data_IF_241504584199
#
_entry.id   IF_241504584199
#
_cell.length_a   1.000
_cell.length_b   1.000
_cell.length_c   1.000
_cell.angle_alpha   90.00
_cell.angle_beta   90.00
_cell.angle_gamma   90.00
#
_symmetry.space_group_name_H-M   'P 1'
#
loop_
_entity.id
_entity.type
_entity.pdbx_description
1 polymer ?
#
# COMPACT_ATOMS: atom_id res chain seq x y z
N UNK A 1 -12.41 23.73 6.58
CA UNK A 1 -12.30 23.23 8.09
C UNK A 1 -10.61 23.20 7.89
N UNK A 2 -10.33 23.60 9.08
CA UNK A 2 -8.85 23.50 9.30
C UNK A 2 -8.31 22.40 9.47
N UNK A 3 -7.27 21.11 8.55
CA UNK A 3 -6.79 20.49 8.57
C UNK A 3 -6.28 19.90 10.08
N UNK A 4 -6.97 19.22 10.78
CA UNK A 4 -6.73 18.57 12.19
C UNK A 4 -4.98 18.15 11.92
N UNK A 5 -4.44 17.62 13.30
CA UNK A 5 -2.85 17.09 13.64
C UNK A 5 -2.72 15.95 12.36
N UNK A 6 -3.74 15.02 12.52
CA UNK A 6 -3.53 14.07 11.49
C UNK A 6 -3.10 14.12 9.89
N UNK A 7 -4.11 14.90 9.04
CA UNK A 7 -4.28 15.42 8.05
C UNK A 7 -2.84 16.22 7.64
N UNK A 8 -2.61 17.16 8.56
CA UNK A 8 -1.18 18.13 8.54
C UNK A 8 0.14 16.79 8.28
N UNK A 9 0.15 15.94 9.38
CA UNK A 9 1.62 15.13 9.18
C UNK A 9 1.43 14.21 8.02
N UNK A 10 0.17 13.55 7.63
CA UNK A 10 0.06 12.74 6.36
C UNK A 10 -0.11 13.24 5.16
N UNK A 11 -0.07 14.80 5.07
CA UNK A 11 -0.16 15.67 4.14
C UNK A 11 -1.54 15.14 3.20
N UNK A 12 -2.65 14.98 3.57
CA UNK A 12 -3.70 14.69 2.72
C UNK A 12 -5.24 15.90 3.36
N UNK A 13 -6.08 15.85 2.90
CA UNK A 13 -7.05 16.92 3.03
C UNK A 13 -8.42 16.72 4.03
N UNK A 14 -8.71 14.91 3.71
CA UNK A 14 -9.31 14.45 4.80
C UNK A 14 -8.39 13.78 5.83
N UNK A 15 -8.91 14.07 6.86
CA UNK A 15 -7.97 12.96 8.42
C UNK A 15 -9.21 11.80 8.15
N UNK A 16 -8.90 10.89 7.29
CA UNK A 16 -9.38 9.81 6.74
C UNK A 16 -8.47 8.85 6.15
N UNK A 17 -8.27 7.83 6.96
CA UNK A 17 -7.04 6.63 6.20
C UNK A 17 -8.02 5.45 5.76
N UNK A 18 -7.82 4.81 4.44
CA UNK A 18 -8.22 3.34 4.46
C UNK A 18 -7.60 2.65 4.49
N UNK A 19 -7.83 1.68 5.57
CA UNK A 19 -7.02 0.50 6.31
C UNK A 19 -6.76 -0.35 5.41
N UNK A 20 -5.25 -0.83 4.99
CA UNK A 20 -5.08 -2.17 4.57
C UNK A 20 -6.37 -3.20 4.43
N UNK A 21 -6.40 -3.69 3.69
CA UNK A 21 -7.05 -5.17 3.52
C UNK A 21 -6.49 -6.07 2.15
N UNK A 22 -6.30 -7.00 2.72
CA UNK A 22 -5.51 -7.96 2.02
C UNK A 22 -6.67 -8.49 1.55
N UNK A 23 -5.88 -9.00 -0.38
CA UNK A 23 -6.80 -9.34 -1.50
C UNK A 23 -7.93 -8.40 -1.95
N UNK A 24 -8.16 -7.14 -0.77
CA UNK A 24 -9.41 -6.50 -1.15
C UNK A 24 -9.04 -5.15 -1.76
N UNK A 25 -7.79 -4.48 -0.84
CA UNK A 25 -7.14 -3.32 -1.67
C UNK A 25 -6.60 -3.47 -2.91
N UNK A 26 -6.47 -2.39 -3.83
CA UNK A 26 -5.60 -2.98 -5.52
C UNK A 26 -5.17 -1.03 -5.47
N UNK A 27 -4.30 -0.45 -6.33
CA UNK A 27 -3.97 0.31 -7.08
C UNK A 27 -5.58 1.30 -7.21
N UNK A 28 -6.47 0.86 -7.61
CA UNK A 28 -7.69 2.33 -8.38
C UNK A 28 -8.49 2.07 -6.90
N UNK A 29 -8.22 1.32 -6.01
CA UNK A 29 -8.65 1.66 -4.67
C UNK A 29 -7.83 3.17 -3.85
N UNK A 30 -6.88 2.43 -3.83
CA UNK A 30 -5.51 3.30 -3.54
C UNK A 30 -5.31 4.64 -3.57
N UNK A 31 -5.77 5.17 -4.98
CA UNK A 31 -5.79 6.16 -6.00
C UNK A 31 -6.68 6.30 -5.75
N UNK A 32 -8.05 5.97 -6.26
CA UNK A 32 -9.50 6.55 -5.75
C UNK A 32 -9.56 7.49 -4.35
N UNK A 33 -9.00 6.89 -2.89
CA UNK A 33 -8.96 7.23 -1.70
C UNK A 33 -7.82 8.42 -1.48
N UNK A 34 -6.69 8.17 -2.38
CA UNK A 34 -6.22 9.74 -2.41
C UNK A 34 -6.99 10.81 -3.22
N UNK A 35 -6.79 10.57 -4.63
CA UNK A 35 -7.65 11.26 -5.06
C UNK A 35 -9.09 12.41 -4.84
N UNK A 36 -9.31 11.45 -3.30
CA UNK A 36 -11.10 11.72 -2.72
C UNK A 36 -10.29 12.64 -2.02
N UNK A 37 -9.23 12.97 -1.41
CA UNK A 37 -8.48 13.28 -0.21
C UNK A 37 -8.04 12.78 1.18
N UNK A 38 -8.13 11.42 1.07
CA UNK A 38 -7.79 10.42 2.08
C UNK A 38 -6.37 9.75 1.64
N UNK A 39 -5.51 8.89 2.73
CA UNK A 39 -4.77 8.30 2.66
C UNK A 39 -5.14 6.89 2.00
N UNK A 40 -4.94 6.81 1.24
CA UNK A 40 -5.37 5.13 0.64
C UNK A 40 -4.05 4.09 1.29
N UNK A 41 -4.24 2.64 1.61
CA UNK A 41 -3.37 2.05 1.89
C UNK A 41 -3.03 0.89 0.96
N UNK A 42 -1.92 0.68 0.44
CA UNK A 42 -2.19 -0.86 0.06
C UNK A 42 -1.60 -1.80 1.23
N UNK A 43 -2.44 -3.27 1.30
CA UNK A 43 -2.28 -4.24 1.74
C UNK A 43 -1.30 -5.48 1.13
N UNK A 44 -0.55 -5.97 1.64
CA UNK A 44 -0.06 -7.50 1.42
C UNK A 44 -0.97 -8.20 0.32
N UNK A 45 -0.47 -8.88 -0.96
CA UNK A 45 -1.46 -9.10 -2.01
C UNK A 45 -2.61 -7.98 -2.69
N UNK A 46 -2.06 -7.09 -2.62
CA UNK A 46 -2.87 -6.43 -3.29
C UNK A 46 -2.86 -6.60 -5.13
N UNK A 47 -4.04 -6.39 -5.07
CA UNK A 47 -4.22 -6.45 -6.71
C UNK A 47 -4.30 -7.86 -7.27
N UNK A 48 -3.91 -8.76 -6.00
CA UNK A 48 -4.17 -10.36 -6.44
C UNK A 48 -5.70 -10.90 -6.50
N UNK A 49 -5.98 -11.89 -7.01
CA UNK A 49 -6.69 -12.45 -7.18
C UNK A 49 -6.23 -14.10 -7.20
N UNK A 50 -7.41 -15.18 -6.71
CA UNK A 50 -7.36 -16.50 -6.76
C UNK A 50 -5.90 -17.16 -8.06
N UNK A 51 -6.13 -16.54 -9.23
CA UNK A 51 -5.92 -16.72 -10.15
C UNK A 51 -4.19 -16.58 -10.37
N UNK A 52 -4.14 -15.35 -9.81
CA UNK A 52 -2.91 -14.44 -9.90
C UNK A 52 -2.02 -14.60 -8.56
N UNK A 53 -2.63 -15.45 -7.68
CA UNK A 53 -1.81 -15.38 -6.20
C UNK A 53 -0.28 -16.27 -6.55
N UNK A 54 0.37 -15.92 -5.83
CA UNK A 54 1.59 -16.52 -5.39
C UNK A 54 2.32 -16.89 -4.26
N UNK A 55 2.78 -17.71 -3.45
CA UNK A 55 3.23 -18.46 -2.41
C UNK A 55 5.03 -18.31 -1.91
N UNK A 56 5.59 -16.91 -2.94
CA UNK A 56 7.32 -16.98 -2.75
C UNK A 56 7.16 -15.98 -1.75
N UNK A 57 8.28 -15.65 -1.22
CA UNK A 57 8.33 -14.25 -0.05
C UNK A 57 8.79 -13.51 -1.45
N UNK A 58 9.86 -13.45 -2.92
CA UNK A 58 10.40 -12.54 -3.71
C UNK A 58 9.34 -12.79 -4.67
N UNK A 59 8.55 -13.42 -5.00
CA UNK A 59 7.05 -12.91 -5.89
C UNK A 59 6.24 -12.22 -5.17
N UNK A 60 5.82 -12.61 -4.29
CA UNK A 60 5.14 -11.33 -3.46
C UNK A 60 5.62 -9.97 -3.30
N UNK A 61 6.72 -9.76 -3.15
CA UNK A 61 7.51 -8.40 -3.13
C UNK A 61 7.45 -8.09 -4.47
N UNK A 62 8.01 -8.76 -5.84
CA UNK A 62 7.55 -7.94 -6.84
C UNK A 62 5.72 -7.70 -7.69
N UNK A 63 4.75 -8.46 -6.84
CA UNK A 63 3.84 -8.37 -6.95
C UNK A 63 3.28 -7.25 -6.02
N UNK A 64 3.98 -6.92 -5.15
CA UNK A 64 4.16 -6.05 -4.92
C UNK A 64 4.47 -4.31 -5.13
N UNK A 65 5.58 -4.50 -5.98
CA UNK A 65 6.29 -3.81 -6.51
C UNK A 65 5.50 -3.03 -7.95
N UNK A 66 4.55 -3.99 -8.12
CA UNK A 66 3.75 -4.04 -10.01
C UNK A 66 3.07 -3.14 -9.53
N UNK A 67 1.91 -3.14 -8.28
CA UNK A 67 0.90 -2.77 -7.31
C UNK A 67 1.20 -0.90 -6.73
N UNK A 68 2.29 -1.14 -6.16
CA UNK A 68 2.95 0.22 -5.89
C UNK A 68 3.01 1.12 -7.11
N UNK A 69 3.49 0.46 -8.52
CA UNK A 69 3.91 1.57 -9.79
C UNK A 69 2.65 1.48 -10.12
N UNK A 70 1.55 0.83 -10.40
CA UNK A 70 0.12 1.08 -10.60
C UNK A 70 -0.82 1.99 -10.04
N UNK A 71 -0.56 2.03 -9.13
CA UNK A 71 -0.91 3.53 -7.84
C UNK A 71 -0.49 4.60 -8.58
N UNK A 72 0.96 5.18 -8.51
CA UNK A 72 1.94 5.74 -8.98
C UNK A 72 1.26 6.45 -10.45
N UNK A 73 0.91 5.64 -10.85
CA UNK A 73 0.40 6.00 -12.11
C UNK A 73 -0.81 6.03 -12.53
N UNK A 74 -1.85 6.32 -10.68
CA UNK A 74 -2.91 6.84 -10.91
C UNK A 74 -3.49 7.81 -10.09
N UNK A 75 -2.11 8.23 -9.29
CA UNK A 75 -2.56 9.35 -8.64
C UNK A 75 -0.53 10.05 -8.22
N UNK A 76 -1.07 11.35 -8.06
CA UNK A 76 0.18 11.62 -7.26
C UNK A 76 0.02 12.41 -5.82
N UNK A 77 -0.59 11.69 -5.37
CA UNK A 77 -1.10 12.15 -4.06
C UNK A 77 -0.35 10.71 -3.11
N UNK A 78 -0.51 11.21 -1.99
CA UNK A 78 0.85 10.08 -1.28
C UNK A 78 -0.62 8.67 -0.84
N UNK A 79 0.19 8.04 -0.48
CA UNK A 79 -0.19 6.70 -0.02
C UNK A 79 0.54 5.76 0.90
N UNK A 80 -0.17 5.16 1.40
CA UNK A 80 0.36 4.09 2.68
C UNK A 80 0.94 2.55 1.61
N UNK A 81 1.45 2.23 2.68
CA UNK A 81 1.76 0.53 2.27
C UNK A 81 2.10 -0.04 3.65
N UNK A 82 1.50 -1.03 4.41
CA UNK A 82 1.48 -2.13 5.11
C UNK A 82 2.25 -3.36 4.58
N UNK A 83 3.08 -3.73 5.76
CA UNK A 83 4.15 -4.56 5.82
C UNK A 83 3.34 -5.03 7.30
N UNK A 84 3.53 -6.67 7.44
CA UNK A 84 3.09 -7.47 8.54
C UNK A 84 4.07 -8.09 9.34
N UNK A 85 4.95 -7.69 9.53
CA UNK A 85 5.92 -8.45 10.47
C UNK A 85 5.47 -9.54 11.66
N UNK A 86 6.15 -10.83 11.61
CA UNK A 86 5.70 -11.77 12.47
C UNK A 86 7.05 -11.91 13.47
N UNK A 87 6.89 -12.46 14.85
CA UNK A 87 7.78 -12.42 15.76
C UNK A 87 8.56 -13.94 15.27
N UNK A 88 8.23 -14.51 14.78
CA UNK A 88 9.31 -15.64 15.03
C UNK A 88 8.90 -16.23 13.21
N UNK A 89 10.16 -16.50 12.62
CA UNK A 89 9.95 -16.99 10.98
C UNK A 89 9.12 -15.68 9.79
N UNK A 90 9.84 -14.78 9.95
CA UNK A 90 9.53 -13.67 9.16
C UNK A 90 10.09 -13.79 7.80
N UNK A 91 10.09 -14.88 7.16
CA UNK A 91 10.22 -14.57 5.63
C UNK A 91 9.65 -13.67 4.18
N UNK A 92 8.98 -13.10 4.99
CA UNK A 92 7.89 -11.67 3.91
C UNK A 92 8.73 -10.54 4.35
N UNK A 93 8.90 -9.82 5.23
CA UNK A 93 9.30 -8.58 5.57
C UNK A 93 10.82 -8.26 4.96
N UNK A 94 11.70 -8.71 5.13
CA UNK A 94 12.96 -9.08 4.46
C UNK A 94 13.11 -9.34 2.98
N UNK A 95 12.16 -9.72 2.48
CA UNK A 95 11.97 -9.71 0.85
C UNK A 95 11.22 -8.42 0.62
N UNK A 96 10.34 -8.01 0.77
CA UNK A 96 9.37 -6.84 0.72
C UNK A 96 9.81 -5.86 1.09
N UNK A 97 10.60 -4.89 2.18
CA UNK A 97 10.53 -4.14 2.70
C UNK A 97 11.80 -3.41 1.45
N UNK A 98 12.76 -3.88 1.19
CA UNK A 98 13.74 -3.44 0.12
C UNK A 98 12.61 -2.97 -1.14
N UNK A 99 11.84 -3.56 -1.50
CA UNK A 99 11.32 -3.03 -2.66
C UNK A 99 10.24 -1.83 -2.20
N UNK A 100 9.72 -1.66 -1.02
CA UNK A 100 9.00 -0.54 -0.45
C UNK A 100 9.96 0.39 0.11
N UNK A 101 11.11 0.60 0.32
CA UNK A 101 12.21 1.47 0.23
C UNK A 101 12.93 2.22 -1.36
N UNK A 102 12.97 0.92 -2.49
CA UNK A 102 13.04 1.57 -3.54
C UNK A 102 12.31 2.10 -3.89
N UNK A 103 11.05 1.65 -4.06
CA UNK A 103 9.87 2.24 -4.61
C UNK A 103 9.40 3.40 -4.04
N UNK A 104 10.50 4.25 -2.78
CA UNK A 104 9.88 5.75 -2.47
C UNK A 104 9.10 5.96 -1.17
N UNK A 105 9.04 5.09 -0.36
CA UNK A 105 8.79 4.97 0.90
C UNK A 105 9.22 5.78 1.85
#
# INVERSE_FOLDING_TARGET
MQPNRVARILGIEKPVVQGPLSWLTDARLVAAVGNAGGLGVLGPNAGLTAATAVSTPEATAEKMREEIRKTKQLTEKPFGVNLIPTAENDIWTPAILPVIKEEGG
#
